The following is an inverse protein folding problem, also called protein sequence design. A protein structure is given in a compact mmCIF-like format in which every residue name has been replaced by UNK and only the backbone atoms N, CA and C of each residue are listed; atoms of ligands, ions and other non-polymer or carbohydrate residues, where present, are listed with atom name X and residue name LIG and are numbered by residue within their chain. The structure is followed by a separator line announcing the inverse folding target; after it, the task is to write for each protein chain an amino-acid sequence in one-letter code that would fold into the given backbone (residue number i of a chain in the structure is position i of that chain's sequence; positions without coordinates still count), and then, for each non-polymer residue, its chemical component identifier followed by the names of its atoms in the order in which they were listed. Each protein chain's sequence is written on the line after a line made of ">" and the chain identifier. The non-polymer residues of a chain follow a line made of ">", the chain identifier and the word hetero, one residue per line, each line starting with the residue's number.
data_IF_981515260519
#
_entry.id   IF_981515260519
#
_cell.length_a   1.000
_cell.length_b   1.000
_cell.length_c   1.000
_cell.angle_alpha   90.00
_cell.angle_beta   90.00
_cell.angle_gamma   90.00
#
_symmetry.space_group_name_H-M   'P 1'
#
loop_
_entity.id
_entity.type
_entity.pdbx_description
1 polymer ?
#
# COMPACT_ATOMS: atom_id res chain seq x y z
N UNK A 1 42.01 -1.85 -43.34
CA UNK A 1 41.30 -2.89 -44.73
C UNK A 1 39.86 -2.70 -44.15
N UNK A 2 38.64 -1.83 -44.98
CA UNK A 2 37.49 -1.58 -44.80
C UNK A 2 36.78 -2.83 -45.01
N UNK A 3 36.20 -3.91 -43.92
CA UNK A 3 35.38 -4.72 -44.00
C UNK A 3 34.26 -4.68 -45.12
N UNK A 4 33.87 -5.36 -45.56
CA UNK A 4 32.74 -5.82 -46.50
C UNK A 4 31.02 -5.32 -45.79
N UNK A 5 30.40 -4.31 -46.37
CA UNK A 5 28.60 -4.34 -45.63
C UNK A 5 28.45 -5.73 -45.71
N UNK A 6 28.58 -6.89 -46.33
CA UNK A 6 28.12 -8.18 -46.31
C UNK A 6 28.68 -8.93 -45.00
N UNK A 7 30.09 -8.32 -44.79
CA UNK A 7 30.70 -9.20 -43.56
C UNK A 7 30.60 -8.43 -42.37
N UNK A 8 29.94 -6.87 -42.42
CA UNK A 8 29.75 -6.51 -41.33
C UNK A 8 28.45 -6.87 -40.73
N UNK A 9 27.33 -7.20 -41.47
CA UNK A 9 25.88 -8.01 -41.36
C UNK A 9 26.06 -9.49 -41.03
N UNK A 10 27.06 -10.08 -41.17
CA UNK A 10 27.04 -11.53 -40.71
C UNK A 10 27.76 -11.59 -39.52
N UNK A 11 28.81 -10.46 -38.75
CA UNK A 11 29.23 -10.03 -37.90
C UNK A 11 28.43 -10.02 -36.87
N UNK A 12 27.30 -9.00 -37.30
CA UNK A 12 26.06 -8.43 -36.52
C UNK A 12 25.07 -9.63 -35.76
N UNK A 13 24.90 -10.68 -36.61
CA UNK A 13 24.21 -11.62 -36.78
C UNK A 13 24.72 -13.11 -36.33
N UNK A 14 25.97 -13.04 -35.83
CA UNK A 14 26.84 -14.21 -35.21
C UNK A 14 26.37 -14.33 -33.93
N UNK A 15 26.17 -15.36 -33.41
CA UNK A 15 25.92 -15.97 -32.26
C UNK A 15 26.95 -15.93 -31.41
N UNK A 16 26.78 -14.89 -30.57
CA UNK A 16 27.96 -14.64 -29.57
C UNK A 16 28.89 -15.79 -28.90
N UNK A 17 30.04 -16.30 -28.43
CA UNK A 17 30.25 -16.84 -27.48
C UNK A 17 29.71 -16.85 -25.55
N UNK A 18 29.28 -17.72 -25.72
CA UNK A 18 28.85 -17.51 -24.28
C UNK A 18 29.86 -17.95 -23.39
N UNK A 19 30.05 -17.14 -21.92
CA UNK A 19 31.02 -17.45 -20.86
C UNK A 19 30.08 -17.05 -19.66
N UNK A 20 30.09 -17.81 -18.31
CA UNK A 20 29.58 -18.05 -17.90
C UNK A 20 31.01 -17.06 -16.32
N UNK A 21 30.14 -15.72 -15.17
CA UNK A 21 30.71 -15.43 -14.82
C UNK A 21 31.35 -16.23 -13.30
N UNK A 22 32.16 -16.74 -13.25
CA UNK A 22 32.85 -17.47 -12.37
C UNK A 22 33.07 -16.13 -11.08
N UNK A 23 33.65 -15.18 -10.85
CA UNK A 23 34.35 -14.59 -10.02
C UNK A 23 32.73 -14.07 -9.46
N UNK A 24 31.54 -14.52 -9.91
CA UNK A 24 29.91 -13.68 -8.79
C UNK A 24 30.60 -12.30 -8.66
N UNK A 25 30.80 -11.60 -9.99
CA UNK A 25 30.88 -10.25 -9.84
C UNK A 25 29.43 -9.59 -10.43
N UNK A 26 28.77 -9.77 -11.20
CA UNK A 26 27.42 -9.69 -11.90
C UNK A 26 26.30 -9.60 -11.27
N UNK A 27 25.44 -8.84 -11.19
CA UNK A 27 24.19 -8.64 -10.36
C UNK A 27 23.23 -7.97 -11.48
N UNK A 28 21.77 -8.69 -11.15
CA UNK A 28 20.56 -8.11 -12.23
C UNK A 28 20.10 -7.47 -11.13
N UNK A 29 20.61 -6.58 -10.01
CA UNK A 29 19.61 -6.29 -9.08
C UNK A 29 20.48 -4.82 -8.70
N UNK A 30 21.53 -4.02 -10.02
CA UNK A 30 22.04 -3.14 -9.58
C UNK A 30 21.43 -1.58 -8.63
N UNK A 31 20.41 -1.46 -9.29
CA UNK A 31 19.33 -0.55 -8.20
C UNK A 31 19.42 -0.97 -6.85
N UNK A 32 19.31 -2.14 -6.62
CA UNK A 32 19.21 -2.21 -4.74
C UNK A 32 20.24 -1.75 -3.72
N UNK A 33 21.60 -1.05 -4.69
CA UNK A 33 22.43 0.28 -3.57
C UNK A 33 21.72 1.56 -3.39
N UNK A 34 20.87 1.57 -4.41
CA UNK A 34 19.74 3.28 -3.92
C UNK A 34 18.86 2.61 -2.44
N UNK A 35 18.61 1.53 -2.55
CA UNK A 35 18.14 0.80 -1.61
C UNK A 35 18.82 0.91 0.31
N UNK A 36 19.95 0.15 -0.21
CA UNK A 36 20.82 -0.07 0.61
C UNK A 36 21.50 1.43 1.43
N UNK A 37 21.66 2.61 0.37
CA UNK A 37 21.98 3.91 0.97
C UNK A 37 20.35 4.27 1.76
N UNK A 38 18.93 3.96 1.43
CA UNK A 38 17.59 4.10 1.55
C UNK A 38 17.82 3.53 3.74
N UNK A 39 18.36 2.57 3.47
CA UNK A 39 17.90 1.87 4.47
C UNK A 39 18.98 1.88 5.47
N UNK A 40 20.45 2.79 5.48
CA UNK A 40 21.33 3.65 5.58
C UNK A 40 20.83 4.83 6.46
N UNK A 41 20.32 5.68 6.01
CA UNK A 41 19.50 6.78 6.12
C UNK A 41 18.24 6.70 7.12
N UNK A 42 17.51 5.49 7.40
CA UNK A 42 16.23 5.43 7.75
C UNK A 42 16.81 4.47 9.17
N UNK A 43 17.95 4.12 9.27
CA UNK A 43 18.37 3.41 10.19
C UNK A 43 17.84 1.81 10.13
N UNK A 44 16.95 1.24 9.57
CA UNK A 44 15.96 0.95 9.08
C UNK A 44 16.91 -0.68 9.40
N UNK A 45 17.71 -1.16 9.93
CA UNK A 45 18.41 -2.81 10.28
C UNK A 45 18.39 -2.84 11.55
N UNK A 46 18.61 -1.51 12.55
CA UNK A 46 18.78 -1.40 13.78
C UNK A 46 17.12 -1.45 14.03
N UNK A 47 16.51 -0.32 13.73
CA UNK A 47 14.93 -0.50 13.48
C UNK A 47 14.26 -1.83 13.83
N UNK A 48 14.61 -2.57 12.63
CA UNK A 48 14.07 -3.88 12.33
C UNK A 48 14.74 -5.02 13.61
N UNK A 49 15.82 -4.71 13.79
CA UNK A 49 16.75 -5.79 14.94
C UNK A 49 16.12 -5.66 16.17
N UNK A 50 15.74 -4.16 16.55
CA UNK A 50 14.50 -3.88 17.86
C UNK A 50 13.34 -4.22 17.57
N UNK A 51 12.19 -4.48 16.61
CA UNK A 51 11.67 -5.34 16.61
C UNK A 51 11.39 -6.70 16.81
N UNK A 52 12.61 -7.48 16.97
CA UNK A 52 12.66 -8.60 17.39
C UNK A 52 13.96 -9.19 18.23
N UNK A 53 14.25 -8.08 19.35
CA UNK A 53 15.18 -7.85 19.99
C UNK A 53 15.15 -9.11 21.26
N UNK A 54 13.80 -9.58 21.45
CA UNK A 54 13.12 -10.16 22.73
C UNK A 54 13.10 -11.60 22.41
N UNK A 55 13.11 -11.71 20.82
CA UNK A 55 13.52 -13.41 20.68
C UNK A 55 14.52 -13.72 20.94
N UNK A 56 15.17 -14.86 21.38
CA UNK A 56 16.35 -15.34 21.43
C UNK A 56 17.36 -15.23 20.23
N UNK A 57 18.65 -15.68 20.24
CA UNK A 57 19.44 -15.34 19.36
C UNK A 57 19.54 -17.00 18.06
N UNK A 58 19.18 -16.77 17.11
CA UNK A 58 19.47 -17.71 16.29
C UNK A 58 20.65 -18.06 15.61
N UNK A 59 21.29 -19.37 15.36
CA UNK A 59 22.71 -19.85 15.11
C UNK A 59 23.00 -18.99 13.95
N UNK A 60 22.13 -19.10 12.37
CA UNK A 60 22.26 -18.78 11.51
C UNK A 60 22.11 -17.58 10.93
N UNK A 61 20.63 -17.23 10.93
CA UNK A 61 20.17 -15.91 10.27
C UNK A 61 18.98 -15.62 11.45
N UNK A 62 19.43 -14.46 11.77
CA UNK A 62 18.20 -13.10 12.83
C UNK A 62 17.12 -13.65 12.15
N UNK A 63 15.92 -12.96 13.05
CA UNK A 63 14.45 -12.60 12.04
C UNK A 63 14.53 -11.28 11.52
N UNK A 64 15.54 -10.26 12.03
CA UNK A 64 15.65 -8.89 11.17
C UNK A 64 16.44 -9.22 9.82
N UNK A 65 17.02 -10.04 9.87
CA UNK A 65 18.12 -10.25 8.55
C UNK A 65 16.84 -11.62 7.44
N UNK A 66 16.37 -12.02 8.31
CA UNK A 66 14.94 -12.76 7.54
C UNK A 66 14.00 -12.21 6.48
N UNK A 67 13.77 -10.89 7.55
CA UNK A 67 12.62 -9.71 7.33
C UNK A 67 13.00 -8.70 6.09
N UNK A 68 14.06 -8.74 6.51
CA UNK A 68 15.06 -7.84 5.20
C UNK A 68 15.14 -8.12 3.61
N UNK A 69 15.16 -9.94 4.05
CA UNK A 69 15.63 -10.41 2.76
C UNK A 69 14.14 -10.41 2.30
N UNK A 70 13.11 -10.48 3.23
CA UNK A 70 12.01 -10.73 2.54
C UNK A 70 11.07 -9.55 1.80
N UNK A 71 11.62 -8.01 2.02
CA UNK A 71 11.79 -6.64 1.63
C UNK A 71 12.75 -6.85 0.34
N UNK A 72 13.83 -7.36 0.51
CA UNK A 72 14.56 -7.31 -0.82
C UNK A 72 13.51 -7.93 -2.12
N UNK A 73 13.52 -9.02 -1.05
CA UNK A 73 12.81 -9.89 -2.61
C UNK A 73 11.52 -9.64 -2.88
N UNK A 74 10.65 -8.99 -2.31
CA UNK A 74 9.51 -8.51 -3.25
C UNK A 74 9.46 -6.94 -3.72
N UNK A 75 10.66 -6.18 -3.88
CA UNK A 75 11.39 -5.35 -4.22
C UNK A 75 12.03 -5.73 -5.32
N UNK A 76 12.77 -6.55 -5.61
CA UNK A 76 13.42 -7.42 -6.71
C UNK A 76 11.83 -7.64 -7.56
N UNK A 77 10.61 -7.91 -7.00
CA UNK A 77 9.62 -8.31 -7.66
C UNK A 77 9.11 -9.58 -7.82
N UNK A 78 9.94 -10.55 -6.81
CA UNK A 78 9.61 -12.11 -6.44
C UNK A 78 8.29 -12.46 -5.37
N UNK A 79 7.55 -13.15 -6.23
CA UNK A 79 6.26 -13.67 -4.64
C UNK A 79 6.26 -14.93 -3.94
N UNK A 80 7.13 -15.89 -4.56
CA UNK A 80 7.28 -16.99 -3.92
C UNK A 80 8.27 -17.23 -2.92
N UNK A 81 8.21 -17.74 -2.15
CA UNK A 81 9.36 -17.79 -1.28
C UNK A 81 10.29 -18.68 -1.99
N UNK A 82 10.25 -19.51 -2.73
CA UNK A 82 11.05 -20.68 -2.96
C UNK A 82 11.50 -19.60 -4.67
N UNK A 83 11.20 -18.23 -5.05
CA UNK A 83 11.78 -17.74 -6.24
C UNK A 83 13.01 -16.84 -5.77
N UNK A 84 13.55 -17.33 -4.73
CA UNK A 84 14.57 -16.72 -3.84
C UNK A 84 15.44 -17.04 -4.84
N UNK A 85 15.84 -18.72 -5.18
CA UNK A 85 16.94 -19.31 -5.95
C UNK A 85 17.32 -18.63 -7.15
N UNK A 86 16.32 -17.73 -7.63
CA UNK A 86 16.94 -17.10 -8.81
C UNK A 86 17.78 -15.96 -8.71
N UNK A 87 18.24 -15.59 -6.93
CA UNK A 87 19.09 -14.97 -6.99
C UNK A 87 19.82 -14.71 -5.90
N UNK A 88 19.46 -16.75 -5.57
CA UNK A 88 20.71 -16.92 -4.45
C UNK A 88 22.40 -16.71 -4.21
N UNK A 89 23.12 -16.53 -6.01
CA UNK A 89 24.44 -16.42 -6.05
C UNK A 89 24.64 -14.68 -6.00
N UNK A 90 23.49 -14.03 -6.54
CA UNK A 90 23.74 -12.30 -6.42
C UNK A 90 24.26 -11.66 -5.64
N UNK A 91 25.47 -11.27 -5.98
CA UNK A 91 26.51 -10.52 -5.19
C UNK A 91 26.45 -9.19 -4.26
N UNK A 92 25.37 -8.65 -4.98
CA UNK A 92 24.63 -7.50 -4.39
C UNK A 92 23.64 -7.28 -3.20
N UNK A 93 23.05 -8.37 -3.61
CA UNK A 93 21.76 -8.90 -2.98
C UNK A 93 22.07 -9.14 -1.45
N UNK A 94 23.53 -10.42 -1.52
CA UNK A 94 24.01 -11.27 0.08
C UNK A 94 24.85 -9.73 0.60
N UNK A 95 25.36 -8.86 -0.16
CA UNK A 95 25.59 -7.74 0.15
C UNK A 95 24.83 -6.39 1.02
N UNK A 96 24.02 -6.61 0.43
CA UNK A 96 22.90 -5.48 0.77
C UNK A 96 22.71 -6.11 2.36
N UNK A 97 21.97 -7.56 2.49
CA UNK A 97 21.77 -8.20 3.44
C UNK A 97 22.92 -8.20 4.84
N UNK A 98 24.47 -8.11 4.28
CA UNK A 98 25.70 -8.45 5.06
C UNK A 98 25.35 -9.98 5.34
N UNK A 99 25.74 -10.78 4.50
CA UNK A 99 25.73 -12.64 4.75
C UNK A 99 26.20 -12.60 3.13
N UNK A 100 27.25 -13.97 3.44
CA UNK A 100 28.03 -14.95 2.61
C UNK A 100 27.08 -15.59 1.31
N UNK A 101 25.95 -15.91 2.10
CA UNK A 101 24.93 -16.82 1.57
C UNK A 101 23.40 -16.31 1.99
N UNK A 102 22.75 -17.09 1.23
CA UNK A 102 21.23 -16.84 1.82
C UNK A 102 20.27 -17.20 2.49
N UNK A 103 19.60 -17.66 3.38
CA UNK A 103 18.69 -18.24 3.78
C UNK A 103 18.17 -19.42 2.79
N UNK A 104 18.15 -20.51 2.94
CA UNK A 104 16.99 -21.38 2.13
C UNK A 104 15.56 -21.13 2.50
N UNK A 105 14.10 -21.64 1.68
CA UNK A 105 13.37 -21.82 1.71
C UNK A 105 12.43 -22.48 2.95
N UNK A 106 13.40 -23.28 3.39
CA UNK A 106 12.84 -23.54 4.99
C UNK A 106 13.10 -23.35 6.06
N UNK A 107 14.51 -22.94 5.96
CA UNK A 107 15.30 -21.75 7.27
C UNK A 107 13.83 -20.26 7.19
N UNK A 108 13.53 -20.11 6.03
CA UNK A 108 12.90 -18.96 6.04
C UNK A 108 12.00 -18.70 6.60
N UNK A 109 11.02 -19.95 6.39
CA UNK A 109 9.55 -20.52 6.74
C UNK A 109 9.34 -20.36 7.92
N UNK A 110 10.60 -21.69 8.74
CA UNK A 110 10.77 -22.01 9.95
C UNK A 110 11.30 -20.72 10.66
N UNK A 111 11.97 -19.84 10.28
CA UNK A 111 12.39 -18.43 10.91
C UNK A 111 11.18 -17.50 11.65
N UNK A 112 10.11 -17.06 10.37
CA UNK A 112 9.03 -16.76 10.42
C UNK A 112 8.01 -17.32 11.23
N UNK A 113 7.67 -18.59 10.88
CA UNK A 113 7.05 -19.77 11.96
C UNK A 113 6.90 -19.06 13.45
N UNK A 114 8.32 -19.08 14.02
CA UNK A 114 8.74 -19.29 15.45
C UNK A 114 8.81 -17.54 15.98
N UNK A 115 8.20 -16.65 14.73
CA UNK A 115 8.12 -15.60 15.63
C UNK A 115 6.85 -15.36 16.77
N UNK A 116 6.57 -14.58 17.15
CA UNK A 116 5.36 -14.42 17.90
C UNK A 116 4.54 -12.96 17.82
N UNK A 117 3.28 -12.41 18.30
CA UNK A 117 2.59 -11.58 17.92
C UNK A 117 3.33 -10.36 18.25
N UNK A 118 4.37 -10.20 19.73
CA UNK A 118 5.02 -9.26 19.94
C UNK A 118 5.72 -8.78 18.99
N UNK A 119 6.75 -9.87 18.23
CA UNK A 119 7.54 -9.34 17.17
C UNK A 119 6.55 -8.39 15.72
N UNK A 120 4.93 -9.05 15.41
CA UNK A 120 4.32 -8.76 14.62
C UNK A 120 3.76 -7.48 14.88
N UNK A 121 3.15 -6.72 16.03
CA UNK A 121 2.91 -5.57 16.51
C UNK A 121 4.14 -4.50 16.38
N UNK A 122 5.64 -4.77 16.80
CA UNK A 122 6.27 -4.04 16.83
C UNK A 122 6.75 -3.97 15.23
N UNK A 123 6.87 -4.60 14.55
CA UNK A 123 7.10 -4.55 12.98
C UNK A 123 5.96 -3.72 12.28
N UNK A 124 4.52 -3.72 13.03
CA UNK A 124 3.74 -2.52 12.59
C UNK A 124 3.74 -1.65 12.81
N UNK A 125 3.80 -1.52 14.08
CA UNK A 125 4.40 0.10 14.32
C UNK A 125 5.96 0.74 13.68
N UNK A 126 6.65 -0.11 13.40
CA UNK A 126 7.61 0.04 12.35
C UNK A 126 7.62 1.10 11.23
N UNK A 127 6.33 -0.06 10.60
CA UNK A 127 5.56 0.78 9.07
C UNK A 127 5.13 2.12 9.05
N UNK A 128 4.25 2.48 10.86
CA UNK A 128 3.68 3.41 10.66
C UNK A 128 4.31 4.62 11.33
N UNK A 129 5.24 4.24 12.21
CA UNK A 129 6.73 5.49 12.22
C UNK A 129 7.34 5.83 11.28
N UNK A 130 7.86 5.05 10.17
CA UNK A 130 8.13 5.33 8.51
C UNK A 130 7.33 6.15 8.63
N UNK A 131 6.09 5.71 7.74
CA UNK A 131 4.97 6.83 7.07
C UNK A 131 4.89 8.10 8.09
N UNK A 132 4.96 8.21 9.32
CA UNK A 132 5.11 9.80 9.91
C UNK A 132 6.15 10.05 9.97
N UNK A 133 7.27 9.39 10.22
CA UNK A 133 8.62 10.38 9.67
C UNK A 133 9.01 10.94 8.67
N UNK A 134 8.15 10.24 7.38
CA UNK A 134 7.85 11.27 6.17
C UNK A 134 7.02 12.07 6.25
N UNK A 135 5.74 11.98 7.16
CA UNK A 135 4.70 13.02 7.09
C UNK A 135 5.63 14.23 7.71
N UNK A 136 6.24 13.74 8.82
CA UNK A 136 6.91 15.15 9.67
C UNK A 136 7.64 16.05 8.87
N UNK A 137 8.31 14.79 7.88
CA UNK A 137 9.35 15.35 6.91
C UNK A 137 8.93 16.56 5.53
N UNK A 138 7.70 16.14 5.20
CA UNK A 138 6.92 16.80 4.35
C UNK A 138 5.82 17.40 4.76
N UNK A 139 6.15 17.78 5.97
CA UNK A 139 5.49 19.13 7.28
C UNK A 139 3.94 19.28 6.71
N UNK A 140 3.48 18.17 6.70
CA UNK A 140 2.05 17.72 6.03
C UNK A 140 1.44 18.42 6.79
N UNK A 141 0.25 19.37 6.84
CA UNK A 141 -0.25 20.27 7.30
C UNK A 141 -1.95 19.31 7.81
N UNK A 142 -1.78 18.20 6.94
CA UNK A 142 -3.25 17.34 6.75
C UNK A 142 -3.06 16.12 7.18
N UNK A 143 -3.56 15.12 7.87
CA UNK A 143 -3.46 13.50 7.17
C UNK A 143 -4.39 13.30 7.03
N UNK A 144 -5.07 12.41 5.70
CA UNK A 144 -5.78 11.62 5.72
C UNK A 144 -5.49 10.06 5.64
N UNK A 145 -6.44 9.87 6.85
CA UNK A 145 -6.00 7.92 7.01
C UNK A 145 -7.41 7.84 6.12
N UNK A 146 -6.84 6.70 5.38
CA UNK A 146 -7.87 5.58 4.64
C UNK A 146 -8.32 4.53 5.08
N UNK A 147 -8.97 3.87 5.69
CA UNK A 147 -9.58 2.45 6.14
C UNK A 147 -9.83 1.88 5.19
N UNK A 148 -9.76 0.32 4.41
CA UNK A 148 -10.26 -0.57 4.42
C UNK A 148 -10.22 -1.80 4.66
N UNK A 149 -11.07 -2.80 4.23
CA UNK A 149 -10.90 -4.00 4.35
C UNK A 149 -10.67 -4.80 2.93
N UNK A 150 -9.52 -5.84 3.06
CA UNK A 150 -9.17 -6.51 1.72
C UNK A 150 -8.95 -8.07 1.83
N UNK A 151 -9.81 -8.71 0.82
CA UNK A 151 -9.74 -10.53 1.11
C UNK A 151 -8.08 -10.84 0.57
N UNK A 152 -7.39 -11.24 1.06
CA UNK A 152 -6.18 -12.72 0.66
C UNK A 152 -6.91 -13.50 0.92
N UNK A 153 -7.16 -14.33 -0.68
CA UNK A 153 -7.78 -15.54 -0.50
C UNK A 153 -6.28 -16.56 -0.93
N UNK A 154 -6.50 -17.91 -0.48
CA UNK A 154 -5.42 -18.74 -0.63
C UNK A 154 -6.34 -20.38 -0.79
N UNK A 155 -5.55 -20.87 -1.49
CA UNK A 155 -6.47 -22.68 -2.04
C UNK A 155 -5.85 -23.40 -1.01
N UNK A 156 -4.90 -23.34 -0.15
CA UNK A 156 -3.73 -24.16 0.80
C UNK A 156 -4.62 -23.66 2.36
N UNK A 157 -4.78 -24.86 3.14
CA UNK A 157 -4.93 -24.45 4.27
C UNK A 157 -3.91 -23.62 5.27
N UNK A 158 -4.49 -22.30 5.87
CA UNK A 158 -3.48 -22.23 6.68
C UNK A 158 -4.18 -21.43 7.85
N UNK A 159 -3.28 -21.31 9.20
CA UNK A 159 -3.83 -21.20 10.10
C UNK A 159 -4.56 -19.77 10.31
N UNK A 160 -5.78 -19.58 10.86
CA UNK A 160 -6.59 -18.16 11.02
C UNK A 160 -7.21 -17.97 9.65
N UNK A 161 -7.21 -19.14 8.76
CA UNK A 161 -8.29 -18.75 7.48
C UNK A 161 -9.46 -19.47 7.83
N UNK A 162 -10.57 -18.38 7.36
CA UNK A 162 -11.86 -19.08 6.98
C UNK A 162 -12.27 -18.77 5.78
N UNK A 163 -13.32 -19.42 5.56
CA UNK A 163 -14.49 -19.09 4.06
C UNK A 163 -15.36 -17.74 4.51
N UNK A 164 -14.84 -16.82 4.08
CA UNK A 164 -15.93 -15.66 4.19
C UNK A 164 -16.34 -15.21 2.77
N UNK A 165 -16.70 -14.03 2.41
CA UNK A 165 -17.53 -13.00 1.44
C UNK A 165 -16.22 -12.73 0.67
N UNK A 166 -16.29 -13.74 -0.44
CA UNK A 166 -15.04 -13.39 -1.52
C UNK A 166 -15.87 -13.08 -3.26
N UNK A 167 -16.13 -11.80 -3.99
CA UNK A 167 -16.82 -11.68 -5.03
C UNK A 167 -16.35 -12.49 -6.03
N UNK A 168 -14.99 -12.69 -5.65
CA UNK A 168 -14.29 -13.02 -7.23
C UNK A 168 -14.16 -14.59 -6.87
N UNK A 169 -13.62 -14.88 -6.04
CA UNK A 169 -13.94 -16.14 -5.54
C UNK A 169 -14.54 -17.20 -4.22
N UNK A 170 -15.77 -17.48 -4.98
CA UNK A 170 -16.77 -17.89 -3.57
C UNK A 170 -16.15 -18.89 -3.72
N UNK A 171 -16.58 -19.68 -1.62
CA UNK A 171 -16.13 -20.55 -1.17
C UNK A 171 -14.75 -20.72 -1.01
N UNK A 172 -13.76 -19.87 -1.44
CA UNK A 172 -11.96 -19.98 -0.99
C UNK A 172 -12.52 -19.26 0.38
N UNK A 173 -11.14 -19.91 1.11
CA UNK A 173 -10.59 -19.34 2.67
C UNK A 173 -9.47 -18.72 2.35
N UNK A 174 -9.52 -17.62 2.88
CA UNK A 174 -8.36 -16.23 2.98
C UNK A 174 -8.64 -15.69 4.57
N UNK A 175 -7.73 -14.81 4.70
CA UNK A 175 -7.88 -13.63 5.94
C UNK A 175 -8.79 -12.02 5.25
N UNK A 176 -8.79 -11.36 6.11
CA UNK A 176 -9.98 -10.60 5.63
C UNK A 176 -9.54 -9.12 6.26
N UNK A 177 -7.43 -8.70 6.15
CA UNK A 177 -7.23 -7.37 7.01
C UNK A 177 -8.20 -6.59 6.54
N UNK A 178 -8.02 -5.55 7.81
CA UNK A 178 -8.12 -3.87 7.64
C UNK A 178 -6.76 -3.41 7.55
N UNK A 179 -6.65 -2.31 6.68
CA UNK A 179 -5.73 -1.56 5.94
C UNK A 179 -5.93 0.17 6.66
N UNK A 180 -4.93 0.23 7.15
CA UNK A 180 -4.89 2.27 7.64
C UNK A 180 -3.84 2.20 6.55
N UNK A 181 -3.43 3.96 5.71
CA UNK A 181 -2.86 4.41 5.07
C UNK A 181 -3.12 5.89 4.99
N UNK A 182 -1.89 6.56 4.56
CA UNK A 182 -1.68 7.86 4.34
C UNK A 182 -1.84 7.99 3.37
N UNK A 183 -2.96 8.68 2.75
CA UNK A 183 -3.52 9.25 1.67
C UNK A 183 -2.36 9.70 0.82
N UNK A 184 -2.00 10.89 1.45
CA UNK A 184 -1.09 11.77 0.78
C UNK A 184 0.37 11.22 0.35
N UNK A 185 0.86 10.11 0.81
CA UNK A 185 1.90 9.71 0.76
C UNK A 185 1.51 8.52 -0.34
N UNK A 186 0.63 8.14 -0.04
CA UNK A 186 0.41 6.70 -0.64
C UNK A 186 0.78 5.46 0.06
N UNK A 187 0.98 5.82 1.19
CA UNK A 187 2.00 4.81 2.32
C UNK A 187 0.74 4.17 2.96
N UNK A 188 0.97 2.89 2.92
CA UNK A 188 0.49 1.59 4.06
C UNK A 188 0.88 2.18 5.74
N UNK A 189 -0.12 2.67 6.43
CA UNK A 189 0.16 3.11 7.97
C UNK A 189 0.39 1.83 8.88
N UNK A 190 -0.37 0.56 8.84
CA UNK A 190 -0.76 -0.48 9.43
C UNK A 190 -2.39 -1.33 9.32
N UNK A 191 -2.14 -2.25 9.59
CA UNK A 191 -2.80 -3.80 9.09
C UNK A 191 -3.16 -4.24 10.70
N UNK A 192 -4.90 -4.66 10.45
CA UNK A 192 -5.17 -5.74 11.66
C UNK A 192 -5.34 -6.73 10.55
N UNK A 193 -4.95 -7.85 11.32
CA UNK A 193 -4.66 -8.94 10.45
C UNK A 193 -6.01 -9.74 10.81
N UNK A 194 -6.67 -10.43 10.32
CA UNK A 194 -8.65 -11.02 10.92
C UNK A 194 -8.81 -12.13 9.57
N UNK A 195 -9.78 -13.47 10.48
CA UNK A 195 -9.88 -14.18 9.59
C UNK A 195 -10.81 -14.21 8.40
N UNK A 196 -10.96 -14.49 7.20
CA UNK A 196 -11.80 -13.95 6.20
C UNK A 196 -13.24 -14.01 6.50
N UNK A 197 -13.67 -14.75 7.77
CA UNK A 197 -15.42 -14.43 7.57
C UNK A 197 -15.52 -13.68 8.88
N UNK A 198 -15.12 -12.28 8.81
CA UNK A 198 -14.88 -11.33 9.69
C UNK A 198 -15.48 -9.99 8.78
N UNK A 199 -17.01 -9.64 9.43
CA UNK A 199 -16.91 -8.54 8.65
C UNK A 199 -16.14 -7.24 9.13
N UNK A 200 -16.30 -5.81 8.21
CA UNK A 200 -15.46 -4.97 7.97
C UNK A 200 -16.05 -4.33 9.75
N UNK A 201 -16.53 -4.01 10.43
CA UNK A 201 -16.97 -3.49 11.65
C UNK A 201 -16.13 -4.69 12.77
N UNK A 202 -15.58 -5.24 13.12
CA UNK A 202 -15.42 -6.12 14.02
C UNK A 202 -13.89 -5.31 14.67
N UNK A 203 -14.08 -4.66 15.13
CA UNK A 203 -12.42 -4.96 15.48
C UNK A 203 -11.82 -3.29 14.73
N UNK A 204 -12.88 -2.90 14.44
CA UNK A 204 -12.67 -1.11 13.64
C UNK A 204 -12.47 -0.29 14.40
N UNK A 205 -12.91 -0.26 15.22
CA UNK A 205 -13.35 1.03 16.43
C UNK A 205 -11.85 0.53 17.04
N UNK A 206 -11.13 -0.10 17.23
CA UNK A 206 -10.38 -0.24 18.35
C UNK A 206 -9.09 -0.29 17.32
N UNK A 207 -8.74 -0.59 16.63
CA UNK A 207 -7.62 -0.26 15.11
C UNK A 207 -7.61 1.24 14.63
N UNK A 208 -9.16 1.88 14.33
CA UNK A 208 -8.74 2.99 14.33
C UNK A 208 -8.95 4.19 15.06
N UNK A 209 -8.67 3.95 16.69
CA UNK A 209 -8.76 4.56 17.54
C UNK A 209 -6.69 4.62 17.60
N UNK A 210 -6.77 3.45 17.78
CA UNK A 210 -4.97 3.31 17.68
C UNK A 210 -4.71 3.92 16.74
N UNK A 211 -4.89 3.87 15.30
CA UNK A 211 -3.76 4.73 14.43
C UNK A 211 -4.13 6.61 14.37
N UNK A 212 -5.81 7.08 14.93
CA UNK A 212 -5.79 8.28 15.11
C UNK A 212 -4.49 8.24 16.57
N UNK A 213 -4.36 7.92 17.71
CA UNK A 213 -3.67 8.35 18.73
C UNK A 213 -2.18 7.82 18.39
N UNK A 214 -1.74 7.12 17.33
CA UNK A 214 -0.35 7.16 17.14
C UNK A 214 0.14 8.30 16.35
N UNK A 215 -0.92 8.84 15.08
CA UNK A 215 -0.88 10.23 14.67
C UNK A 215 -0.52 11.54 15.11
N UNK A 216 -1.77 11.43 15.95
CA UNK A 216 -1.69 12.74 17.11
C UNK A 216 -0.60 12.74 18.11
N UNK A 217 0.22 11.92 18.68
CA UNK A 217 1.56 11.52 19.55
C UNK A 217 2.68 12.09 18.29
N UNK A 218 2.62 11.88 17.38
CA UNK A 218 3.11 12.52 16.52
C UNK A 218 3.48 13.91 15.54
N UNK A 219 2.14 14.08 14.93
CA UNK A 219 1.66 15.51 14.31
C UNK A 219 0.62 16.03 15.20
N UNK A 220 1.09 16.88 16.37
CA UNK A 220 0.03 17.10 17.06
C UNK A 220 -1.03 18.31 16.97
N UNK A 221 -0.49 18.98 15.60
CA UNK A 221 -0.99 20.28 15.11
C UNK A 221 -1.76 20.06 13.88
N UNK A 222 -1.30 19.18 13.13
CA UNK A 222 -2.16 18.43 11.83
C UNK A 222 -3.40 18.01 11.91
N UNK A 223 -4.25 18.79 11.37
CA UNK A 223 -5.58 18.39 10.60
C UNK A 223 -5.77 17.01 10.36
N UNK A 224 -6.45 15.87 11.08
CA UNK A 224 -6.28 14.78 10.83
C UNK A 224 -7.85 14.72 10.30
N UNK A 225 -8.10 13.65 9.16
CA UNK A 225 -8.99 13.30 8.65
C UNK A 225 -8.87 11.87 8.26
N UNK A 226 -10.30 11.17 7.79
CA UNK A 226 -10.79 9.90 7.95
C UNK A 226 -11.79 10.00 6.50
N UNK A 227 -11.46 8.72 5.82
CA UNK A 227 -12.39 8.85 4.67
C UNK A 227 -12.57 6.81 5.09
N UNK A 228 -13.78 6.23 5.01
CA UNK A 228 -14.41 4.96 5.12
C UNK A 228 -15.41 4.90 4.18
N UNK A 229 -15.86 3.28 3.85
CA UNK A 229 -16.64 3.13 3.22
C UNK A 229 -18.13 2.72 4.01
N UNK A 230 -19.17 2.25 3.51
CA UNK A 230 -20.02 2.27 4.25
C UNK A 230 -20.25 0.74 5.04
N UNK A 231 -19.22 0.29 5.18
CA UNK A 231 -19.23 -1.27 6.15
C UNK A 231 -18.47 -0.97 7.21
N UNK A 232 -17.78 0.68 7.31
CA UNK A 232 -17.81 1.32 8.43
C UNK A 232 -18.77 2.36 9.19
N UNK A 233 -20.07 2.04 8.02
CA UNK A 233 -21.27 2.92 8.71
C UNK A 233 -21.22 2.39 10.61
N UNK A 234 -20.92 3.08 11.28
CA UNK A 234 -21.44 2.05 12.95
C UNK A 234 -21.29 3.38 14.00
N UNK A 235 -22.02 3.31 14.70
CA UNK A 235 -22.61 4.97 15.97
C UNK A 235 -20.98 4.76 16.65
N UNK A 236 -20.47 3.85 17.00
CA UNK A 236 -19.30 3.95 18.08
C UNK A 236 -17.81 4.32 17.20
N UNK A 237 -18.04 4.04 16.16
CA UNK A 237 -16.37 4.27 15.03
C UNK A 237 -16.95 5.90 14.82
N UNK A 238 -17.93 6.60 14.48
CA UNK A 238 -18.03 7.66 14.56
C UNK A 238 -18.43 8.69 15.98
N UNK A 239 -18.50 7.93 16.80
CA UNK A 239 -18.24 8.89 17.86
C UNK A 239 -16.98 8.46 18.36
N UNK A 240 -15.54 7.75 18.03
CA UNK A 240 -14.46 7.83 18.09
C UNK A 240 -13.94 8.87 17.53
N UNK A 241 -14.64 9.10 16.25
CA UNK A 241 -14.01 10.18 15.18
C UNK A 241 -13.94 11.50 16.02
N UNK A 242 -15.72 11.25 16.03
CA UNK A 242 -15.93 12.63 16.82
C UNK A 242 -14.91 13.47 17.97
N UNK A 243 -15.07 12.46 19.14
CA UNK A 243 -13.77 12.33 19.96
C UNK A 243 -13.00 12.80 20.31
N UNK A 244 -12.35 12.36 19.23
CA UNK A 244 -10.26 12.88 18.58
C UNK A 244 -10.49 13.77 17.97
N UNK A 245 -11.58 14.44 17.70
CA UNK A 245 -11.66 15.93 16.22
C UNK A 245 -11.08 15.52 15.05
N UNK A 246 -11.60 14.23 14.90
CA UNK A 246 -11.33 13.71 13.09
C UNK A 246 -12.45 14.47 12.53
N UNK A 247 -11.46 14.92 11.37
CA UNK A 247 -12.84 15.40 10.16
C UNK A 247 -13.10 13.72 9.10
N UNK A 248 -14.47 13.57 8.88
CA UNK A 248 -14.69 12.53 8.45
C UNK A 248 -15.30 12.63 7.36
N UNK A 249 -14.90 11.94 6.05
CA UNK A 249 -16.64 11.35 5.31
C UNK A 249 -16.72 10.05 5.13
N UNK A 250 -18.15 9.40 5.48
CA UNK A 250 -18.04 7.93 5.52
C UNK A 250 -19.11 7.58 4.43
N UNK A 251 -19.00 6.65 3.47
CA UNK A 251 -19.82 6.02 2.76
C UNK A 251 -21.22 5.81 3.48
N UNK A 252 -22.66 6.17 2.97
CA UNK A 252 -23.98 5.57 3.91
C UNK A 252 -24.33 4.15 3.80
N UNK A 253 -24.28 2.98 3.62
CA UNK A 253 -25.34 2.21 3.22
C UNK A 253 -27.07 2.61 3.02
N UNK A 254 -27.47 3.08 2.16
CA UNK A 254 -27.93 3.98 1.42
C UNK A 254 -29.63 2.55 1.08
N UNK A 255 -29.34 1.63 0.87
CA UNK A 255 -30.25 0.64 0.20
C UNK A 255 -30.96 0.42 1.44
N UNK A 256 -29.91 0.09 2.54
CA UNK A 256 -30.51 -0.99 4.16
C UNK A 256 -31.32 0.60 4.88
N UNK A 257 -31.45 1.62 4.22
CA UNK A 257 -32.18 2.61 5.02
C UNK A 257 -33.47 3.14 4.44
N UNK A 258 -34.90 2.30 4.63
CA UNK A 258 -36.52 3.06 4.45
C UNK A 258 -36.54 4.61 4.05
N UNK A 259 -36.01 4.93 5.63
CA UNK A 259 -36.02 6.18 5.56
C UNK A 259 -35.25 7.61 4.93
N UNK A 260 -33.67 6.89 4.79
CA UNK A 260 -33.65 7.64 3.35
C UNK A 260 -33.87 7.41 1.82
N UNK A 261 -34.77 6.44 1.57
CA UNK A 261 -35.46 6.55 0.56
C UNK A 261 -35.95 7.12 -0.10
N UNK A 262 -36.80 7.17 1.40
CA UNK A 262 -38.08 8.14 1.22
C UNK A 262 -37.50 9.79 1.14
N UNK A 263 -36.73 9.91 2.18
CA UNK A 263 -36.22 11.50 1.28
C UNK A 263 -35.81 11.73 0.30
N UNK A 264 -35.40 10.82 -0.38
CA UNK A 264 -35.10 10.99 -1.40
C UNK A 264 -35.97 11.26 -2.65
N UNK A 265 -37.22 10.17 -2.46
CA UNK A 265 -38.49 10.11 -3.18
C UNK A 265 -39.31 11.20 -3.37
N UNK A 266 -39.66 11.66 -2.26
CA UNK A 266 -40.15 13.05 -1.54
C UNK A 266 -39.53 14.34 -1.50
N UNK A 267 -38.20 14.25 -2.49
CA UNK A 267 -37.70 15.80 -2.37
C UNK A 267 -37.71 16.44 -3.95
N UNK A 268 -38.54 17.14 -4.33
CA UNK A 268 -38.40 18.09 -5.07
C UNK A 268 -36.91 18.87 -5.55
N UNK A 269 -36.62 19.61 -4.89
CA UNK A 269 -35.40 20.23 -4.91
C UNK A 269 -34.04 19.83 -4.71
N UNK A 270 -33.42 19.51 -5.70
CA UNK A 270 -31.85 19.32 -5.83
C UNK A 270 -31.13 20.54 -6.38
N UNK A 271 -30.14 20.69 -5.23
CA UNK A 271 -29.16 21.88 -5.82
C UNK A 271 -27.94 21.01 -6.27
N UNK A 272 -27.28 21.75 -8.09
CA UNK A 272 -26.52 21.55 -8.51
C UNK A 272 -25.16 21.46 -7.96
N UNK A 273 -24.50 20.33 -8.59
CA UNK A 273 -22.93 20.25 -8.08
C UNK A 273 -22.08 20.87 -9.40
N UNK A 274 -22.34 20.20 -10.84
CA UNK A 274 -22.19 19.79 -12.15
C UNK A 274 -23.40 19.32 -12.59
N UNK A 275 -22.64 19.42 -14.20
CA UNK A 275 -24.01 18.51 -15.17
C UNK A 275 -24.28 16.86 -14.68
N UNK A 276 -23.35 16.41 -14.06
CA UNK A 276 -23.78 15.17 -13.43
C UNK A 276 -24.17 14.74 -12.00
N UNK A 277 -23.95 15.67 -11.06
CA UNK A 277 -23.73 15.35 -9.54
C UNK A 277 -25.41 16.59 -9.21
N UNK A 278 -25.82 16.00 -8.67
CA UNK A 278 -26.74 17.36 -7.44
C UNK A 278 -27.01 16.46 -6.16
N UNK A 279 -27.46 17.19 -5.45
CA UNK A 279 -27.23 16.80 -3.98
C UNK A 279 -28.57 17.65 -3.16
N UNK A 280 -28.70 17.03 -2.42
CA UNK A 280 -29.35 18.34 -0.81
C UNK A 280 -28.97 17.67 0.37
N UNK A 281 -28.78 18.15 1.36
CA UNK A 281 -28.04 18.52 2.78
C UNK A 281 -29.58 17.88 3.75
N UNK A 282 -29.37 17.36 4.96
CA UNK A 282 -29.96 17.05 5.82
C UNK A 282 -29.17 16.60 7.23
N UNK A 283 -29.61 16.82 8.02
CA UNK A 283 -29.70 16.10 9.03
C UNK A 283 -30.07 14.41 9.71
N UNK A 284 -30.09 13.64 9.84
CA UNK A 284 -30.51 12.56 9.81
C UNK A 284 -29.52 11.24 10.45
N UNK A 285 -30.17 10.28 11.65
CA UNK A 285 -29.54 9.45 12.30
C UNK A 285 -30.75 8.24 11.78
N UNK A 286 -29.97 6.88 11.93
CA UNK A 286 -30.23 5.84 11.98
C UNK A 286 -31.55 5.84 13.29
N UNK A 287 -32.96 4.97 13.22
CA UNK A 287 -33.91 5.01 14.72
C UNK A 287 -33.40 5.02 15.96
N UNK A 288 -32.19 3.61 15.99
CA UNK A 288 -31.56 3.50 17.50
C UNK A 288 -30.37 4.13 17.41
N UNK A 289 -30.13 5.44 17.15
CA UNK A 289 -28.73 5.98 17.29
C UNK A 289 -28.99 7.13 18.03
N UNK A 290 -27.71 7.80 18.88
CA UNK A 290 -28.28 8.88 19.92
C UNK A 290 -28.42 10.20 19.50
N UNK A 291 -27.48 10.38 18.07
CA UNK A 291 -27.18 11.47 17.54
C UNK A 291 -27.50 11.74 16.36
N UNK A 292 -28.26 12.77 15.68
CA UNK A 292 -28.12 13.37 14.58
C UNK A 292 -26.89 13.94 13.79
N UNK A 293 -26.58 13.52 12.69
CA UNK A 293 -25.93 14.26 11.99
C UNK A 293 -25.38 14.64 10.77
N UNK A 294 -24.82 15.48 10.01
CA UNK A 294 -24.66 15.92 9.00
C UNK A 294 -25.12 14.93 7.64
N UNK A 295 -25.53 14.74 6.91
CA UNK A 295 -26.26 13.78 6.02
C UNK A 295 -26.50 14.37 4.37
N UNK A 296 -25.52 14.07 3.75
CA UNK A 296 -25.19 14.56 2.15
C UNK A 296 -25.87 13.42 1.56
N UNK A 297 -26.72 13.50 0.36
CA UNK A 297 -27.70 12.94 -0.82
C UNK A 297 -27.19 13.43 -1.85
N UNK A 298 -26.74 12.39 -2.39
CA UNK A 298 -26.24 12.75 -3.76
C UNK A 298 -27.02 12.00 -4.71
N UNK A 299 -27.22 12.46 -6.10
CA UNK A 299 -27.94 11.49 -7.53
C UNK A 299 -27.09 11.80 -8.15
N UNK A 300 -26.44 11.23 -8.69
CA UNK A 300 -25.71 11.27 -10.07
C UNK A 300 -26.48 10.74 -11.44
N UNK A 301 -26.89 11.28 -12.52
CA UNK A 301 -27.33 11.10 -13.76
C UNK A 301 -26.67 9.68 -14.24
N UNK A 302 -26.93 8.47 -14.61
CA UNK A 302 -26.21 7.21 -15.35
C UNK A 302 -26.21 7.70 -16.71
N UNK A 303 -25.08 7.53 -16.96
CA UNK A 303 -25.04 7.42 -18.88
C UNK A 303 -26.13 6.42 -19.27
N UNK A 304 -26.69 6.42 -20.06
CA UNK A 304 -27.44 5.31 -20.76
C UNK A 304 -26.84 4.81 -21.45
N UNK A 305 -26.51 3.53 -21.29
CA UNK A 305 -25.92 2.41 -21.91
C UNK A 305 -27.02 1.45 -21.96
N UNK A 306 -27.57 1.81 -23.59
CA UNK A 306 -28.55 0.95 -24.30
C UNK A 306 -28.06 -0.57 -24.33
N UNK A 307 -27.87 -1.35 -23.56
CA UNK A 307 -28.05 -2.68 -24.08
C UNK A 307 -28.91 -3.77 -23.75
N UNK A 308 -29.80 -4.42 -24.84
CA UNK A 308 -30.13 -5.77 -24.29
C UNK A 308 -31.71 -5.03 -24.34
N UNK A 309 -33.23 -6.05 -24.38
CA UNK A 309 -34.35 -5.91 -24.20
C UNK A 309 -35.09 -5.52 -22.55
N UNK A 310 -35.72 -4.58 -22.57
CA UNK A 310 -35.86 -4.35 -20.66
C UNK A 310 -36.54 -5.21 -19.99
N UNK A 311 -35.98 -5.84 -19.03
CA UNK A 311 -36.99 -6.54 -18.45
C UNK A 311 -37.02 -5.88 -17.24
N UNK A 312 -38.79 -6.06 -17.37
CA UNK A 312 -39.13 -5.45 -16.39
C UNK A 312 -39.34 -6.34 -14.99
N UNK A 313 -38.64 -5.96 -14.16
CA UNK A 313 -38.53 -6.09 -12.93
C UNK A 313 -39.67 -5.50 -12.13
N UNK A 314 -40.68 -6.17 -12.50
CA UNK A 314 -42.10 -5.78 -11.43
C UNK A 314 -42.20 -5.42 -9.59
N UNK A 315 -41.01 -5.29 -9.18
CA UNK A 315 -40.89 -5.02 -8.13
C UNK A 315 -39.46 -4.09 -6.81
N UNK A 316 -39.26 -3.30 -8.25
CA UNK A 316 -38.18 -2.40 -7.62
C UNK A 316 -38.70 -0.99 -8.32
N UNK A 317 -39.19 0.41 -7.53
CA UNK A 317 -38.79 1.17 -8.31
C UNK A 317 -37.68 1.97 -8.03
N UNK A 318 -36.63 1.35 -9.47
CA UNK A 318 -35.60 1.96 -9.60
C UNK A 318 -35.71 3.31 -10.07
N UNK A 319 -35.46 4.36 -9.75
CA UNK A 319 -35.19 5.44 -10.66
C UNK A 319 -33.94 5.14 -11.74
N UNK A 320 -34.45 5.01 -13.03
CA UNK A 320 -33.80 4.51 -14.03
C UNK A 320 -33.00 5.35 -14.67
N UNK A 321 -32.92 6.63 -14.24
CA UNK A 321 -32.16 7.99 -14.46
C UNK A 321 -30.94 8.28 -13.45
N UNK A 322 -30.90 7.88 -12.36
CA UNK A 322 -30.03 8.40 -11.31
C UNK A 322 -29.79 7.19 -10.26
N UNK A 323 -28.45 7.30 -10.00
CA UNK A 323 -27.57 6.60 -9.13
C UNK A 323 -27.66 7.42 -8.02
N UNK A 324 -27.92 6.70 -6.83
CA UNK A 324 -27.62 7.43 -5.09
C UNK A 324 -26.57 7.23 -4.47
N UNK A 325 -26.64 8.32 -3.68
CA UNK A 325 -24.79 7.77 -2.99
C UNK A 325 -25.44 9.06 -1.73
N UNK A 326 -25.38 8.38 -0.85
CA UNK A 326 -25.29 8.82 0.84
C UNK A 326 -23.96 9.34 1.52
N UNK A 327 -23.48 10.28 2.16
CA UNK A 327 -22.31 10.14 2.40
C UNK A 327 -22.69 11.35 4.28
N UNK A 328 -22.30 10.85 5.15
CA UNK A 328 -22.33 11.11 6.94
C UNK A 328 -21.18 11.48 7.09
N UNK A 329 -21.02 12.87 7.15
CA UNK A 329 -19.90 14.15 7.89
C UNK A 329 -20.06 14.86 8.55
N UNK A 330 -18.55 15.04 9.26
CA UNK A 330 -18.62 16.23 10.40
C UNK A 330 -17.96 17.51 10.16
N UNK A 331 -17.50 17.43 8.56
CA UNK A 331 -16.87 18.23 7.56
C UNK A 331 -17.74 19.75 7.46
N UNK A 332 -17.68 21.20 7.59
CA UNK A 332 -17.82 22.05 7.08
C UNK A 332 -18.05 22.69 6.07
N UNK A 333 -17.01 22.05 5.28
CA UNK A 333 -17.27 22.56 4.05
C UNK A 333 -18.51 21.78 3.12
N UNK A 334 -18.51 22.82 1.67
CA UNK A 334 -19.32 22.56 0.88
C UNK A 334 -19.59 20.78 0.50
N UNK A 335 -20.70 20.26 -0.12
CA UNK A 335 -21.52 19.06 -0.84
C UNK A 335 -20.36 18.77 -1.44
N UNK A 336 -19.77 19.76 -2.32
CA UNK A 336 -19.12 19.54 -3.79
C UNK A 336 -17.39 18.56 -3.05
N UNK A 337 -17.23 19.81 -1.91
CA UNK A 337 -15.55 19.36 -1.62
C UNK A 337 -15.58 18.22 -0.57
N UNK A 338 -17.16 18.18 -0.19
CA UNK A 338 -17.01 16.39 0.64
C UNK A 338 -16.97 15.27 0.00
N UNK A 339 -17.75 15.33 -1.16
CA UNK A 339 -17.50 14.58 -2.56
C UNK A 339 -16.42 14.52 -3.09
N UNK A 340 -15.60 15.18 -3.76
CA UNK A 340 -14.36 15.18 -4.10
C UNK A 340 -13.45 14.91 -3.07
N UNK A 341 -13.32 14.78 -1.90
CA UNK A 341 -13.14 14.41 0.01
C UNK A 341 -13.02 12.72 -0.66
N UNK A 342 -14.43 12.58 -0.32
CA UNK A 342 -14.56 11.07 -0.20
C UNK A 342 -14.53 10.54 -1.17
N UNK A 343 -14.39 11.20 -2.60
CA UNK A 343 -13.79 10.34 -4.10
C UNK A 343 -12.61 10.18 -3.79
N UNK A 344 -11.58 10.75 -3.72
CA UNK A 344 -10.35 10.85 -3.68
C UNK A 344 -9.58 9.25 -2.92
N UNK A 345 -10.76 8.66 -1.96
CA UNK A 345 -10.58 7.31 -1.78
C UNK A 345 -10.33 6.63 -2.74
N UNK A 346 -10.89 6.28 -3.78
CA UNK A 346 -9.78 5.98 -5.01
C UNK A 346 -8.28 5.61 -4.98
N UNK A 347 -7.80 6.68 -4.31
CA UNK A 347 -6.11 6.50 -4.27
C UNK A 347 -5.77 5.05 -3.35
N UNK A 348 -6.69 5.11 -2.42
CA UNK A 348 -6.70 3.61 -2.08
C UNK A 348 -6.69 2.99 -2.42
N UNK A 349 -7.95 2.10 -3.12
CA UNK A 349 -8.19 1.33 -3.76
C UNK A 349 -6.63 0.95 -4.98
N UNK A 350 -6.23 1.81 -5.47
CA UNK A 350 -4.91 2.03 -6.49
C UNK A 350 -3.82 1.42 -6.11
N UNK A 351 -3.85 1.88 -4.32
CA UNK A 351 -2.79 1.38 -3.80
C UNK A 351 -2.80 0.29 -3.40
N UNK A 352 -3.77 -0.49 -2.28
CA UNK A 352 -3.98 -1.69 -2.88
C UNK A 352 -4.03 -2.60 -3.55
N UNK A 353 -4.58 -2.29 -4.64
CA UNK A 353 -4.49 -2.69 -6.44
C UNK A 353 -2.52 -3.03 -6.42
N UNK A 354 -2.10 -1.59 -6.74
CA UNK A 354 -0.41 -2.23 -6.75
C UNK A 354 0.32 -2.86 -5.54
N UNK A 355 0.06 -2.78 -4.60
CA UNK A 355 0.43 -3.83 -3.40
C UNK A 355 0.29 -4.99 -3.72
N UNK A 356 -0.96 -5.11 -4.31
CA UNK A 356 -1.37 -6.69 -4.81
C UNK A 356 -0.51 -7.34 -6.26
N UNK A 357 -0.45 -6.41 -6.69
CA UNK A 357 -0.11 -6.53 -8.24
C UNK A 357 1.66 -6.89 -7.93
N UNK A 358 2.17 -5.48 -7.10
CA UNK A 358 3.33 -5.45 -7.50
C UNK A 358 4.50 -5.42 -5.89
N UNK A 359 3.72 -5.52 -5.11
CA UNK A 359 4.18 -5.86 -3.91
C UNK A 359 3.93 -7.27 -3.39
N UNK A 360 3.21 -8.30 -3.57
CA UNK A 360 3.10 -9.77 -3.56
C UNK A 360 1.88 -9.50 -2.23
N UNK A 361 1.13 -8.64 -2.05
CA UNK A 361 0.56 -8.62 -0.68
C UNK A 361 -0.26 -9.29 -0.46
N UNK A 362 -0.79 -10.20 -1.75
CA UNK A 362 -2.23 -11.20 -1.73
C UNK A 362 -1.93 -12.42 -1.53
N UNK A 363 -0.73 -12.66 -1.11
CA UNK A 363 0.12 -13.86 -1.55
C UNK A 363 0.75 -14.11 -0.01
N UNK A 364 0.25 -15.83 0.42
CA UNK A 364 0.19 -16.47 1.50
C UNK A 364 0.92 -17.62 1.58
N UNK A 365 1.79 -17.60 2.42
CA UNK A 365 3.11 -18.25 1.16
C UNK A 365 2.98 -19.54 2.73
N UNK A 366 2.72 -19.77 3.75
CA UNK A 366 2.82 -20.12 5.14
C UNK A 366 1.49 -20.89 5.63
N UNK A 367 1.71 -21.84 6.67
CA UNK A 367 1.20 -22.64 7.28
C UNK A 367 0.63 -21.72 8.45
N UNK A 368 1.61 -20.87 9.31
CA UNK A 368 1.43 -20.67 10.38
C UNK A 368 0.77 -18.92 10.21
N UNK A 369 0.02 -18.49 11.14
CA UNK A 369 -0.52 -17.54 10.80
C UNK A 369 0.31 -16.04 11.17
N UNK A 370 1.26 -16.15 11.89
CA UNK A 370 2.83 -15.40 12.47
C UNK A 370 2.74 -15.02 11.10
N UNK A 371 3.62 -16.45 10.35
CA UNK A 371 4.48 -16.27 9.50
C UNK A 371 3.58 -15.28 8.22
N UNK A 372 2.42 -14.72 8.03
CA UNK A 372 1.63 -15.14 7.14
C UNK A 372 1.81 -13.30 6.87
N UNK A 373 1.24 -13.14 8.36
CA UNK A 373 1.47 -11.74 9.04
C UNK A 373 2.92 -10.84 8.68
N UNK A 374 4.02 -11.54 9.11
CA UNK A 374 5.45 -11.11 8.65
C UNK A 374 5.23 -10.76 7.46
N UNK A 375 5.02 -12.10 6.43
CA UNK A 375 5.07 -11.56 5.14
C UNK A 375 4.18 -10.38 4.07
N UNK A 376 2.54 -10.33 4.76
CA UNK A 376 2.22 -8.97 4.66
C UNK A 376 3.22 -8.23 4.97
N UNK A 377 3.38 -7.92 5.96
CA UNK A 377 4.01 -6.41 6.86
C UNK A 377 5.54 -6.55 5.83
N UNK A 378 5.93 -7.61 5.59
CA UNK A 378 7.79 -7.40 4.35
C UNK A 378 6.85 -6.81 2.91
N UNK A 379 5.16 -7.38 2.41
CA UNK A 379 5.21 -6.84 1.88
C UNK A 379 5.05 -4.74 1.40
N UNK A 380 3.94 -4.58 2.70
CA UNK A 380 3.62 -3.43 3.15
C UNK A 380 4.86 -2.46 3.13
N UNK A 381 5.97 -2.98 4.09
CA UNK A 381 7.42 -2.11 4.22
C UNK A 381 7.98 -2.15 2.92
N UNK A 382 7.93 -3.04 1.84
CA UNK A 382 8.59 -3.19 0.80
C UNK A 382 7.97 -1.91 -0.33
N UNK A 383 6.43 -1.91 -0.58
CA UNK A 383 5.86 -1.29 -0.95
C UNK A 383 5.95 0.50 -0.18
N UNK A 384 5.94 0.92 0.68
CA UNK A 384 6.51 1.88 1.38
C UNK A 384 8.02 2.07 1.20
N UNK A 385 9.14 1.55 1.42
CA UNK A 385 10.26 1.68 0.75
C UNK A 385 10.21 1.92 -0.64
N UNK A 386 9.96 1.78 -1.38
CA UNK A 386 9.54 1.99 -2.84
C UNK A 386 8.91 3.56 -2.91
N UNK A 387 8.13 4.16 -2.02
CA UNK A 387 7.80 5.82 -1.94
C UNK A 387 9.06 6.65 -1.68
N UNK A 388 8.86 6.01 -0.46
CA UNK A 388 10.23 6.59 0.45
C UNK A 388 11.63 6.77 -0.23
N UNK A 389 12.08 6.15 -1.13
CA UNK A 389 12.56 6.30 -2.10
C UNK A 389 12.66 7.33 -3.30
N UNK A 390 11.55 7.62 -3.41
CA UNK A 390 11.07 8.35 -4.61
C UNK A 390 10.91 9.64 -3.54
N UNK A 391 9.78 9.42 -2.72
CA UNK A 391 9.47 11.20 -1.62
C UNK A 391 11.32 11.69 -1.52
N UNK A 392 12.02 10.63 -0.99
CA UNK A 392 13.28 11.34 -0.74
C UNK A 392 14.16 12.59 -1.71
N UNK A 393 14.11 11.61 -3.36
CA UNK A 393 14.45 12.25 -4.39
C UNK A 393 13.64 13.77 -4.75
N UNK A 394 12.64 14.33 -4.01
CA UNK A 394 12.19 15.38 -3.73
C UNK A 394 11.22 14.99 -5.49
N UNK A 395 9.57 14.46 -5.06
CA UNK A 395 8.64 14.40 -5.88
C UNK A 395 8.08 15.32 -6.44
N UNK A 396 7.63 14.93 -7.82
CA UNK A 396 6.70 15.64 -8.46
C UNK A 396 5.55 16.06 -7.12
N UNK A 397 4.91 17.25 -7.12
CA UNK A 397 3.78 17.52 -6.31
C UNK A 397 2.98 17.83 -7.21
N UNK A 398 1.28 16.91 -7.02
CA UNK A 398 0.58 18.07 -7.83
C UNK A 398 -0.39 18.90 -7.34
N UNK A 399 -0.75 19.85 -7.83
CA UNK A 399 -1.59 21.13 -7.75
C UNK A 399 -0.97 21.85 -6.42
N UNK A 400 -0.80 23.01 -6.18
CA UNK A 400 -0.63 23.79 -4.87
C UNK A 400 -2.00 24.61 -4.55
N UNK A 401 -2.86 24.21 -3.83
CA UNK A 401 -3.48 24.68 -2.93
C UNK A 401 -3.40 25.10 -1.65
N UNK A 402 -2.80 26.61 -1.04
CA UNK A 402 -2.15 26.71 0.02
C UNK A 402 -2.70 25.87 1.57
N UNK A 403 -4.07 25.60 1.36
CA UNK A 403 -4.95 24.95 2.26
C UNK A 403 -4.98 23.83 2.63
N UNK A 404 -4.34 23.00 1.65
CA UNK A 404 -4.21 21.17 0.84
C UNK A 404 -3.24 21.19 1.42
N UNK A 405 -2.97 20.09 1.80
CA UNK A 405 -1.74 19.13 1.43
C UNK A 405 -1.36 18.11 0.58
N UNK A 406 -0.30 18.71 0.44
CA UNK A 406 0.53 17.98 -0.98
C UNK A 406 0.47 16.40 -1.42
N UNK A 407 -0.50 16.10 -2.75
CA UNK A 407 -0.21 14.93 -3.46
C UNK A 407 0.75 14.66 -4.22
N UNK A 408 1.48 13.28 -3.62
CA UNK A 408 3.23 13.46 -5.00
C UNK A 408 2.31 12.67 -5.83
N UNK A 409 2.93 12.41 -7.41
CA UNK A 409 2.99 11.71 -8.36
C UNK A 409 4.20 10.86 -8.60
N UNK A 410 3.78 9.49 -7.72
CA UNK A 410 4.78 8.48 -7.61
C UNK A 410 4.53 7.43 -8.63
N UNK A 411 5.41 6.66 -9.09
CA UNK A 411 5.56 5.42 -10.04
C UNK A 411 5.43 4.38 -8.86
N UNK A 412 4.15 3.26 -9.65
CA UNK A 412 4.74 2.22 -8.94
C UNK A 412 5.30 1.24 -8.68
N UNK A 413 5.51 0.84 -7.59
CA UNK A 413 6.41 -0.48 -7.54
C UNK A 413 7.22 -1.22 -9.04
N UNK A 414 6.48 -1.38 -9.16
CA UNK A 414 6.19 -1.96 -11.06
C UNK A 414 7.24 -1.28 -11.73
N UNK A 415 7.00 -0.33 -11.86
CA UNK A 415 7.46 1.11 -12.56
C UNK A 415 9.16 1.18 -12.29
N UNK A 416 8.88 1.61 -10.76
CA UNK A 416 10.16 2.01 -10.18
C UNK A 416 11.28 0.55 -10.27
N UNK A 417 10.86 -0.55 -10.54
CA UNK A 417 11.77 -2.09 -10.48
C UNK A 417 12.07 -1.84 -11.68
N UNK A 418 11.13 -1.45 -12.58
CA UNK A 418 12.00 -1.68 -14.02
C UNK A 418 12.54 -0.58 -14.47
N UNK A 419 12.17 0.71 -14.16
CA UNK A 419 13.15 1.32 -14.63
C UNK A 419 14.69 1.71 -13.42
N UNK A 420 14.58 1.48 -12.25
CA UNK A 420 15.78 1.55 -11.05
C UNK A 420 16.01 0.09 -10.71
N UNK A 421 15.67 -1.02 -10.03
CA UNK A 421 16.08 -1.72 -9.95
C UNK A 421 16.64 -2.84 -10.25
N UNK A 422 15.89 -2.90 -11.51
CA UNK A 422 16.20 -4.52 -12.63
C UNK A 422 17.33 -3.92 -13.57
N UNK A 423 18.78 -3.49 -12.89
CA UNK A 423 19.51 -3.31 -13.43
C UNK A 423 20.92 -3.74 -13.73
N UNK A 424 21.35 -4.50 -14.84
CA UNK A 424 22.92 -4.99 -14.59
C UNK A 424 23.72 -4.10 -14.20
N UNK A 425 24.63 -4.76 -13.55
CA UNK A 425 25.49 -4.31 -12.85
C UNK A 425 27.04 -5.42 -13.05
N UNK A 426 28.09 -4.94 -12.26
CA UNK A 426 29.15 -5.70 -11.77
C UNK A 426 29.71 -4.68 -10.76
N UNK A 427 30.44 -5.69 -9.93
CA UNK A 427 31.09 -5.35 -8.38
C UNK A 427 32.54 -5.61 -9.13
N UNK A 428 33.11 -4.67 -9.09
CA UNK A 428 34.49 -4.50 -9.15
C UNK A 428 35.61 -3.99 -7.57
N UNK A 429 37.00 -4.02 -7.48
CA UNK A 429 37.43 -3.68 -6.44
C UNK A 429 38.87 -2.77 -7.01
N UNK A 430 38.78 -2.14 -7.86
CA UNK A 430 40.34 -1.12 -8.13
C UNK A 430 41.10 -0.81 -7.17
N UNK A 431 41.88 -1.19 -6.74
CA UNK A 431 42.87 -0.50 -5.75
C UNK A 431 42.37 -0.54 -4.40
N UNK A 432 41.32 -1.73 -4.42
CA UNK A 432 40.85 -1.94 -2.88
C UNK A 432 39.79 -1.75 -2.61
N UNK A 433 39.04 -0.46 -3.54
CA UNK A 433 37.80 0.32 -3.72
C UNK A 433 36.87 -0.06 -4.10
N UNK A 434 35.93 -0.82 -3.17
CA UNK A 434 34.78 -1.18 -3.96
C UNK A 434 33.47 -0.28 -4.93
N UNK A 435 33.74 -0.72 -6.25
CA UNK A 435 33.08 -0.03 -7.30
C UNK A 435 32.04 -0.95 -8.28
N UNK A 436 30.44 -0.14 -8.13
CA UNK A 436 29.48 -0.65 -8.62
C UNK A 436 29.58 -0.08 -9.97
N UNK A 437 29.68 -0.65 -11.18
CA UNK A 437 29.35 -0.14 -12.55
C UNK A 437 27.77 -0.78 -12.97
N UNK A 438 27.12 0.37 -12.83
CA UNK A 438 25.44 0.00 -13.61
C UNK A 438 25.22 -0.06 -14.98
N UNK A 439 24.82 -0.49 -15.72
CA UNK A 439 24.17 -0.47 -16.77
C UNK A 439 22.86 0.77 -16.90
N UNK A 440 23.27 1.75 -16.77
CA UNK A 440 22.06 2.34 -16.98
C UNK A 440 22.56 3.92 -18.32
N UNK A 441 21.72 4.49 -18.86
CA UNK A 441 22.16 5.19 -20.01
C UNK A 441 21.10 5.94 -20.09
N UNK A 442 21.10 7.75 -20.54
CA UNK A 442 19.80 8.46 -20.86
C UNK A 442 19.28 8.98 -19.49
N UNK A 443 17.92 8.45 -19.33
CA UNK A 443 17.14 9.66 -18.31
C UNK A 443 17.21 8.36 -16.88
N UNK A 444 17.00 6.72 -17.47
CA UNK A 444 17.34 6.29 -15.92
C UNK A 444 19.32 6.79 -15.20
N UNK A 445 19.99 6.89 -16.01
CA UNK A 445 21.12 7.57 -15.51
C UNK A 445 21.04 8.17 -14.48
N UNK A 446 20.19 9.63 -14.87
CA UNK A 446 19.92 11.14 -14.52
C UNK A 446 19.01 10.50 -13.09
N UNK A 447 17.98 9.60 -13.20
CA UNK A 447 17.09 9.59 -11.98
C UNK A 447 17.98 8.55 -10.99
N UNK A 448 19.07 7.51 -11.39
CA UNK A 448 19.96 7.28 -10.46
C UNK A 448 20.63 7.62 -9.76
N UNK A 449 21.23 8.80 -11.07
CA UNK A 449 22.36 9.94 -9.69
C UNK A 449 21.35 10.43 -8.99
N UNK A 450 20.50 10.90 -9.50
CA UNK A 450 19.52 11.94 -8.31
C UNK A 450 18.87 11.26 -7.11
N UNK A 451 18.84 9.81 -7.19
CA UNK A 451 18.46 9.16 -5.85
C UNK A 451 19.60 9.15 -5.40
N UNK A 452 20.72 8.60 -5.93
CA UNK A 452 22.40 8.42 -4.95
C UNK A 452 22.47 9.76 -4.11
N UNK A 453 22.31 10.59 -4.93
CA UNK A 453 23.16 11.86 -3.96
C UNK A 453 22.36 12.89 -3.13
N UNK A 454 20.98 12.69 -3.22
CA UNK A 454 20.17 12.30 -2.23
C UNK A 454 19.88 12.11 -1.11
N UNK A 455 20.08 10.72 -1.47
CA UNK A 455 20.48 9.86 -0.18
C UNK A 455 21.55 9.98 0.70
N UNK A 456 23.52 9.86 0.05
CA UNK A 456 24.44 10.07 0.15
C UNK A 456 24.74 11.65 0.95
N UNK A 457 23.90 13.10 0.65
CA UNK A 457 23.48 13.99 1.86
C UNK A 457 22.95 14.09 2.64
N UNK A 458 22.21 13.13 2.49
CA UNK A 458 21.20 12.48 4.01
C UNK A 458 21.61 12.33 5.09
N UNK A 459 22.66 11.63 4.84
CA UNK A 459 23.49 10.36 5.39
C UNK A 459 24.51 10.97 6.46
#
# INVERSE_FOLDING_TARGET
>A
MRSSKAEIVRRVHAIPEVTFDRDRKLTSFAGLVLFQALFAALGLRARLRACFAHLGRRRDFGYARVMLQLVLHVLMGFRRLRDRDSYAGDPLVCRVLGVSRLPDVATISRTLAAADAKAVDRVRQLIGALALDRAVAEELPRVTLDFDGSVLDTRRHAEGTAVGYNPRRKGTRGYYPLFSMVSQLGMFFDMHHRPGNVHDSNGAVDFVSQCIEQVRRRLPRAVLEARLDSAFFHQDLLAVLEEHRVQYAVSLPFASYVSLRHLVESRQRWLRIDDRWSYFETTWRPKRWLRNRRVILIRQRRAVQRKGPLQLDLFEVVDREFEYKAIVTNKRTSAANVLAFLNGRGCQEAILGEAKEHASLGYIPCRRRVANQLYSLAAMLAHNLGHELQLCASPTRRGQAPSRAPQFELMTLGTLRDHLIRRAGRLTQPQGRLQLCVAAIGDARRQFQRHLDHLLHAA
#
